data_IF_015207421556
#
_entry.id   IF_015207421556
#
_cell.length_a   1.000
_cell.length_b   1.000
_cell.length_c   1.000
_cell.angle_alpha   90.00
_cell.angle_beta   90.00
_cell.angle_gamma   90.00
#
_symmetry.space_group_name_H-M   'P 1'
#
loop_
_entity.id
_entity.type
_entity.pdbx_description
1 polymer ?
#
# COMPACT_ATOMS: atom_id res chain seq x y z
N UNK A 1 -32.35 -6.72 11.84
CA UNK A 1 -31.07 -6.69 11.31
C UNK A 1 -30.03 -6.74 12.28
N UNK A 2 -30.11 -8.27 12.77
CA UNK A 2 -29.51 -8.55 14.00
C UNK A 2 -27.96 -8.45 14.03
N UNK A 3 -26.95 -7.74 14.32
CA UNK A 3 -25.93 -7.51 14.78
C UNK A 3 -25.23 -8.43 15.06
N UNK A 4 -24.80 -9.40 13.69
CA UNK A 4 -23.83 -10.85 14.60
C UNK A 4 -22.47 -10.30 15.28
N UNK A 5 -22.02 -10.19 16.54
CA UNK A 5 -20.85 -9.55 16.89
C UNK A 5 -19.97 -10.64 16.53
N UNK A 6 -18.73 -9.82 15.89
CA UNK A 6 -17.57 -10.71 15.25
C UNK A 6 -17.10 -11.41 16.81
N UNK A 7 -16.48 -12.66 16.57
CA UNK A 7 -15.75 -13.26 17.74
C UNK A 7 -14.71 -12.38 18.62
N UNK A 8 -14.75 -11.73 19.64
CA UNK A 8 -13.37 -10.84 20.02
C UNK A 8 -12.00 -11.71 19.84
N UNK A 9 -11.46 -12.89 19.87
CA UNK A 9 -10.58 -13.10 19.34
C UNK A 9 -9.93 -13.12 18.24
N UNK A 10 -10.58 -12.54 17.09
CA UNK A 10 -10.28 -12.41 15.57
C UNK A 10 -9.32 -11.30 15.70
N UNK A 11 -10.38 -10.36 16.15
CA UNK A 11 -9.68 -8.88 16.46
C UNK A 11 -8.45 -8.27 16.83
N UNK A 12 -8.02 -9.01 17.62
CA UNK A 12 -6.69 -8.73 18.51
C UNK A 12 -5.26 -10.00 17.41
N UNK A 13 -5.85 -10.41 17.01
CA UNK A 13 -5.33 -11.34 15.74
C UNK A 13 -5.03 -10.62 14.39
N UNK A 14 -5.92 -9.48 14.05
CA UNK A 14 -5.35 -8.73 13.38
C UNK A 14 -5.06 -7.50 13.57
N UNK A 15 -5.25 -6.71 14.52
CA UNK A 15 -4.39 -5.57 15.10
C UNK A 15 -2.91 -6.20 15.43
N UNK A 16 -2.50 -7.63 15.16
CA UNK A 16 -0.97 -7.76 15.41
C UNK A 16 -0.49 -7.90 13.90
N UNK A 17 -1.27 -7.45 13.20
CA UNK A 17 -1.09 -7.65 11.49
C UNK A 17 -1.00 -5.90 10.61
N UNK A 18 -0.14 -5.36 11.54
CA UNK A 18 0.17 -4.11 10.60
C UNK A 18 1.51 -4.92 9.65
N UNK A 19 1.52 -4.37 8.94
CA UNK A 19 2.62 -4.49 7.89
C UNK A 19 3.64 -4.24 8.36
N UNK A 20 4.75 -4.88 8.37
CA UNK A 20 6.21 -4.55 8.97
C UNK A 20 7.49 -4.13 8.27
N UNK A 21 8.01 -2.62 8.28
CA UNK A 21 9.15 -2.69 7.60
C UNK A 21 10.17 -2.43 7.72
N UNK A 22 11.47 -2.07 7.27
CA UNK A 22 12.63 -1.87 7.16
C UNK A 22 13.38 -1.03 6.27
N UNK A 23 14.25 -0.38 6.82
CA UNK A 23 15.11 0.18 5.67
C UNK A 23 16.45 -0.40 5.19
N UNK A 24 16.51 -1.07 3.94
CA UNK A 24 17.70 -1.79 3.82
C UNK A 24 18.66 -1.12 2.97
N UNK A 25 20.10 -1.45 3.04
CA UNK A 25 20.76 -1.13 2.07
C UNK A 25 21.02 -1.82 0.34
N UNK A 26 20.65 -0.68 -0.58
CA UNK A 26 20.42 -1.40 -2.47
C UNK A 26 21.25 -0.76 -2.82
N UNK A 27 21.90 -0.97 -3.67
CA UNK A 27 22.71 0.03 -4.85
C UNK A 27 22.14 0.65 -5.89
N UNK A 28 22.26 1.96 -6.36
CA UNK A 28 20.97 2.90 -7.08
C UNK A 28 20.88 1.82 -7.88
N UNK A 29 21.72 1.05 -8.97
CA UNK A 29 21.67 0.15 -10.07
C UNK A 29 20.64 -0.45 -10.00
N UNK A 30 20.23 -1.03 -8.49
CA UNK A 30 19.23 -2.20 -8.25
C UNK A 30 18.14 -2.19 -8.06
N UNK A 31 17.94 -0.48 -7.99
CA UNK A 31 16.24 0.32 -7.68
C UNK A 31 15.64 -0.06 -8.61
N UNK A 32 14.05 -0.25 -8.64
CA UNK A 32 12.78 -0.33 -9.45
C UNK A 32 11.81 0.67 -9.29
N UNK A 33 11.30 1.04 -10.53
CA UNK A 33 9.96 1.93 -10.08
C UNK A 33 9.00 1.12 -9.08
N UNK A 34 8.42 2.15 -8.41
CA UNK A 34 7.25 2.36 -6.91
C UNK A 34 8.50 1.85 -5.64
N UNK A 35 9.50 1.88 -6.08
CA UNK A 35 10.36 1.40 -4.20
C UNK A 35 10.46 2.48 -3.68
N UNK A 36 10.03 2.71 -2.41
CA UNK A 36 10.59 3.85 -1.25
C UNK A 36 11.64 3.96 -0.95
N UNK A 37 12.44 4.64 -0.64
CA UNK A 37 13.86 5.18 -1.12
C UNK A 37 13.81 6.62 -0.05
N UNK A 38 14.82 6.30 0.94
CA UNK A 38 15.30 7.41 1.96
C UNK A 38 16.64 8.30 0.89
N UNK A 39 16.36 9.08 0.22
CA UNK A 39 16.88 10.10 -0.71
C UNK A 39 17.70 11.06 0.27
N UNK A 40 18.76 11.10 -0.21
CA UNK A 40 19.68 12.39 0.86
C UNK A 40 19.15 13.42 1.16
N UNK A 41 18.48 14.17 0.02
CA UNK A 41 18.22 15.59 -0.25
C UNK A 41 16.76 15.78 0.18
N UNK A 42 15.63 14.76 -0.11
CA UNK A 42 14.61 14.97 -0.63
C UNK A 42 13.96 14.09 0.53
N UNK A 43 14.73 13.28 1.39
CA UNK A 43 14.28 12.58 2.54
C UNK A 43 13.31 11.10 1.68
N UNK A 44 12.03 10.88 2.08
CA UNK A 44 11.60 9.60 1.88
C UNK A 44 11.05 10.28 -0.16
N UNK A 45 11.53 9.04 -0.94
CA UNK A 45 10.36 9.53 -2.11
C UNK A 45 10.47 8.22 -2.73
N UNK A 46 9.81 8.42 -3.27
CA UNK A 46 9.24 6.38 -4.35
C UNK A 46 10.29 6.69 -5.59
N UNK A 47 10.13 5.89 -5.72
CA UNK A 47 11.36 6.25 -7.28
C UNK A 47 10.03 6.06 -8.44
N UNK A 48 9.66 6.57 -9.83
CA UNK A 48 9.17 6.75 -10.73
C UNK A 48 9.22 6.07 -11.95
N UNK A 49 11.00 6.18 -12.28
CA UNK A 49 11.57 6.00 -12.76
C UNK A 49 12.94 5.51 -12.74
N UNK A 50 13.79 4.57 -13.48
CA UNK A 50 15.15 4.35 -13.78
C UNK A 50 15.15 4.18 -14.73
N UNK A 51 17.01 4.77 -15.42
CA UNK A 51 17.30 4.65 -16.54
C UNK A 51 18.50 4.89 -16.59
N UNK A 52 18.96 3.75 -17.39
CA UNK A 52 21.00 3.27 -17.34
C UNK A 52 21.69 4.09 -18.53
N UNK A 53 21.58 5.51 -18.37
CA UNK A 53 22.18 6.43 -19.75
C UNK A 53 23.78 5.90 -19.95
N UNK A 54 24.10 5.06 -19.28
CA UNK A 54 25.62 4.79 -19.31
C UNK A 54 26.04 3.52 -17.97
N UNK A 55 26.57 2.92 -18.43
CA UNK A 55 27.43 1.39 -17.79
C UNK A 55 27.76 1.62 -16.32
N UNK A 56 28.03 3.23 -15.77
CA UNK A 56 28.92 3.65 -14.81
C UNK A 56 27.70 4.42 -13.91
N UNK A 57 26.56 4.86 -14.32
CA UNK A 57 25.91 5.58 -14.01
C UNK A 57 23.78 5.12 -13.89
N UNK A 58 23.05 5.67 -13.00
CA UNK A 58 22.00 5.63 -13.18
C UNK A 58 21.15 6.50 -12.80
N UNK A 59 19.83 7.26 -13.84
CA UNK A 59 18.80 8.10 -13.45
C UNK A 59 17.71 7.46 -12.74
N UNK A 60 18.06 8.56 -11.88
CA UNK A 60 16.48 8.09 -10.90
C UNK A 60 15.61 8.95 -11.14
N UNK A 61 14.52 8.73 -11.34
CA UNK A 61 13.29 9.88 -11.32
C UNK A 61 12.35 9.46 -9.98
N UNK A 62 11.83 10.59 -9.27
CA UNK A 62 11.34 10.66 -7.91
C UNK A 62 9.60 10.91 -8.14
N UNK A 63 9.26 10.29 -7.97
CA UNK A 63 7.00 10.32 -7.43
C UNK A 63 6.99 10.93 -5.89
N UNK A 64 6.23 11.78 -5.84
CA UNK A 64 5.43 12.01 -4.77
C UNK A 64 4.02 11.49 -4.41
N UNK A 65 2.88 11.63 -3.57
CA UNK A 65 2.20 10.85 -3.77
C UNK A 65 0.60 11.72 -4.40
N UNK A 66 1.04 12.37 -5.54
CA UNK A 66 0.40 13.71 -6.01
C UNK A 66 0.68 13.40 -7.48
N UNK A 67 1.82 12.57 -8.35
CA UNK A 67 1.79 12.13 -8.91
C UNK A 67 3.95 12.22 -9.74
N UNK A 68 4.02 12.32 -11.35
CA UNK A 68 5.26 11.92 -11.24
C UNK A 68 6.26 13.63 -10.85
N UNK A 69 6.79 13.51 -10.40
CA UNK A 69 7.79 14.31 -9.84
C UNK A 69 8.74 15.01 -10.88
N UNK A 70 8.73 16.11 -10.75
CA UNK A 70 10.01 16.94 -11.79
C UNK A 70 11.32 16.17 -11.29
N UNK A 71 11.48 15.81 -10.13
CA UNK A 71 12.81 15.61 -9.28
C UNK A 71 13.60 14.57 -10.02
N UNK A 72 14.93 14.46 -10.50
CA UNK A 72 15.25 13.32 -11.10
C UNK A 72 16.85 13.56 -10.46
N UNK A 73 17.74 12.52 -10.00
CA UNK A 73 18.74 12.46 -9.78
C UNK A 73 20.41 11.10 -10.46
N UNK A 74 20.98 11.70 -10.37
CA UNK A 74 21.70 10.79 -11.03
C UNK A 74 22.82 10.36 -10.20
N UNK A 75 23.22 8.98 -10.00
CA UNK A 75 23.94 8.59 -9.23
C UNK A 75 24.83 7.58 -9.83
N UNK A 76 26.10 7.30 -9.17
CA UNK A 76 26.80 5.88 -9.58
C UNK A 76 26.03 4.51 -9.19
N UNK A 77 26.49 3.43 -10.06
CA UNK A 77 25.22 2.27 -10.15
C UNK A 77 26.00 1.43 -8.98
N UNK A 78 26.86 1.98 -8.15
CA UNK A 78 27.07 1.12 -6.63
C UNK A 78 26.67 2.08 -5.24
N UNK A 79 26.20 3.36 -5.91
CA UNK A 79 25.88 4.18 -4.82
C UNK A 79 24.72 3.37 -3.78
N UNK A 80 25.51 2.82 -3.04
CA UNK A 80 24.10 2.32 -1.74
C UNK A 80 22.86 3.53 -1.33
N UNK A 81 21.47 3.15 -1.34
CA UNK A 81 20.78 3.93 -1.04
C UNK A 81 19.66 3.34 -0.13
N UNK A 82 18.94 3.62 1.02
CA UNK A 82 18.21 2.94 2.18
C UNK A 82 17.16 2.69 1.33
N UNK A 83 16.54 1.73 0.88
CA UNK A 83 15.26 1.30 0.34
C UNK A 83 14.53 0.75 1.74
N UNK A 84 12.80 0.84 1.16
CA UNK A 84 12.03 0.19 2.33
C UNK A 84 11.79 -1.22 2.25
N UNK A 85 11.73 -1.73 2.67
CA UNK A 85 11.66 -3.54 2.53
C UNK A 85 11.00 -4.08 3.53
N UNK A 86 9.81 -5.20 3.14
CA UNK A 86 9.51 -6.18 4.32
C UNK A 86 10.38 -6.17 5.06
N UNK A 87 9.62 -6.31 6.80
CA UNK A 87 10.70 -6.47 8.24
C UNK A 87 10.75 -7.90 7.91
N UNK A 88 11.56 -8.39 8.29
CA UNK A 88 11.85 -10.13 8.60
C UNK A 88 10.53 -11.23 8.91
N UNK A 89 9.99 -10.95 9.62
CA UNK A 89 8.92 -11.41 10.28
C UNK A 89 7.94 -11.34 9.21
N UNK A 90 7.69 -10.70 8.58
CA UNK A 90 6.31 -10.35 7.38
C UNK A 90 6.92 -11.13 5.98
N UNK A 91 8.31 -11.18 6.19
CA UNK A 91 9.22 -12.09 4.97
C UNK A 91 9.21 -13.35 5.61
N UNK A 92 9.66 -14.00 6.21
CA UNK A 92 9.10 -14.94 6.76
C UNK A 92 8.07 -15.70 6.95
N UNK A 93 6.84 -14.89 7.03
CA UNK A 93 4.91 -15.05 7.19
C UNK A 93 5.04 -15.75 5.79
N UNK A 94 5.00 -14.34 4.99
CA UNK A 94 4.86 -14.70 3.42
C UNK A 94 5.43 -15.85 2.78
N UNK A 95 6.82 -16.35 2.73
CA UNK A 95 7.66 -17.04 2.13
C UNK A 95 6.78 -18.58 2.89
N UNK A 96 6.70 -18.74 3.88
CA UNK A 96 6.07 -19.93 4.32
C UNK A 96 4.77 -20.19 4.00
N UNK A 97 4.03 -19.36 4.07
CA UNK A 97 2.67 -19.54 3.15
C UNK A 97 2.55 -19.49 1.46
N UNK A 98 3.44 -18.72 0.93
CA UNK A 98 4.11 -19.07 -0.56
C UNK A 98 4.47 -20.44 -0.64
N UNK A 99 5.54 -21.03 0.18
CA UNK A 99 5.70 -22.56 -0.17
C UNK A 99 4.82 -23.37 0.75
N UNK A 100 4.12 -23.24 1.50
CA UNK A 100 3.14 -24.23 1.80
C UNK A 100 1.98 -24.18 0.88
N UNK A 101 1.56 -23.36 0.50
CA UNK A 101 1.06 -22.66 -0.97
C UNK A 101 1.25 -24.02 -2.32
N UNK A 102 2.33 -23.88 -2.68
CA UNK A 102 2.98 -24.11 -3.74
C UNK A 102 2.95 -25.88 -2.84
N UNK A 103 3.81 -26.46 -2.10
CA UNK A 103 3.77 -27.50 -1.57
C UNK A 103 2.21 -28.68 -1.78
N UNK A 104 1.40 -28.14 -1.14
CA UNK A 104 -0.09 -28.75 -1.37
C UNK A 104 -1.15 -28.17 -2.63
N UNK A 105 -0.38 -28.06 -3.41
CA UNK A 105 -1.24 -27.13 -4.49
C UNK A 105 -2.49 -26.32 -4.85
N UNK A 106 -2.15 -25.53 -3.92
CA UNK A 106 -3.39 -24.73 -3.59
C UNK A 106 -2.99 -23.25 -3.31
N UNK A 107 -3.96 -22.17 -3.79
CA UNK A 107 -3.95 -20.70 -3.33
C UNK A 107 -3.14 -20.50 -1.86
N UNK A 108 -2.71 -19.78 -1.81
CA UNK A 108 -2.23 -18.60 -0.74
C UNK A 108 -3.71 -17.95 -0.16
N UNK A 109 -3.73 -18.18 1.61
CA UNK A 109 -4.82 -17.48 1.80
C UNK A 109 -4.84 -15.90 1.58
N UNK A 110 -6.22 -15.39 1.70
CA UNK A 110 -6.44 -14.20 1.81
C UNK A 110 -5.85 -13.25 2.24
N UNK A 111 -5.49 -13.65 3.68
CA UNK A 111 -4.92 -12.99 4.83
C UNK A 111 -3.60 -12.56 3.92
N UNK A 112 -2.72 -13.63 3.39
CA UNK A 112 -1.34 -13.49 2.71
C UNK A 112 -1.35 -12.60 1.69
N UNK A 113 -2.44 -12.69 0.77
CA UNK A 113 -3.07 -12.15 -0.70
C UNK A 113 -2.92 -10.39 0.00
N UNK A 114 -3.37 -10.05 0.85
CA UNK A 114 -3.44 -9.01 1.43
C UNK A 114 -2.12 -8.37 1.67
N UNK A 115 -1.61 -8.94 2.26
CA UNK A 115 0.10 -8.43 3.13
C UNK A 115 1.06 -9.06 1.94
N UNK A 116 1.22 -9.61 0.77
CA UNK A 116 1.67 -9.65 -0.55
C UNK A 116 1.28 -8.36 -0.97
N UNK A 117 -0.12 -7.99 -1.27
CA UNK A 117 -0.17 -6.60 -2.52
C UNK A 117 0.03 -5.36 -1.55
N UNK A 118 0.41 -5.17 -0.14
CA UNK A 118 0.65 -4.25 0.87
C UNK A 118 2.33 -3.99 0.77
N UNK A 119 2.88 -5.15 -0.05
CA UNK A 119 4.53 -5.12 0.24
C UNK A 119 4.83 -4.65 -1.33
N UNK A 120 4.35 -5.21 -1.96
CA UNK A 120 4.40 -5.05 -3.91
C UNK A 120 3.33 -3.58 -4.34
N UNK A 121 2.95 -2.93 -3.21
CA UNK A 121 2.42 -1.96 -4.59
C UNK A 121 3.03 -0.83 -4.33
N UNK A 122 2.68 -0.20 -5.52
CA UNK A 122 4.03 0.99 -5.66
C UNK A 122 3.05 2.74 -5.57
N UNK A 123 2.13 2.45 -4.45
CA UNK A 123 1.84 3.98 -4.45
C UNK A 123 0.54 3.64 -4.37
N UNK A 124 -0.31 4.63 -4.45
CA UNK A 124 -1.86 5.07 -4.78
C UNK A 124 -2.74 4.75 -5.93
N UNK A 125 -1.83 4.71 -6.51
CA UNK A 125 -2.30 4.74 -8.36
C UNK A 125 -1.73 3.52 -8.71
N UNK A 126 -1.18 2.58 -7.95
CA UNK A 126 -1.21 0.94 -8.34
C UNK A 126 -2.54 0.19 -8.07
N UNK A 127 -2.86 -0.70 -8.64
CA UNK A 127 -3.76 -1.56 -8.72
C UNK A 127 -3.48 -2.34 -7.22
N UNK A 128 -2.40 -2.49 -6.79
CA UNK A 128 -1.99 -3.53 -5.91
C UNK A 128 -2.63 -2.68 -4.58
N UNK A 129 -2.74 -1.81 -4.64
CA UNK A 129 -2.92 -0.57 -3.68
C UNK A 129 -4.52 -0.56 -3.45
N UNK A 130 -4.91 -0.52 -4.08
CA UNK A 130 -6.50 -1.25 -4.20
C UNK A 130 -7.02 -2.42 -3.96
N UNK A 131 -6.61 -3.26 -4.66
CA UNK A 131 -6.53 -4.43 -4.19
C UNK A 131 -6.27 -4.73 -2.68
N UNK A 132 -4.99 -3.74 -2.04
CA UNK A 132 -4.77 -4.22 -0.74
C UNK A 132 -5.79 -3.38 0.18
N UNK A 133 -6.39 -2.88 -0.54
CA UNK A 133 -7.56 -2.20 0.35
C UNK A 133 -8.80 -2.96 0.85
N UNK A 134 -9.35 -3.33 -0.68
CA UNK A 134 -10.89 -3.71 -0.95
C UNK A 134 -10.73 -5.18 -1.45
N UNK A 135 -9.77 -6.02 -1.52
CA UNK A 135 -9.35 -7.17 -2.39
C UNK A 135 -10.21 -7.27 -3.80
N UNK A 136 -10.51 -6.04 -4.58
CA UNK A 136 -11.61 -6.48 -5.71
C UNK A 136 -10.12 -6.99 -6.79
N UNK A 137 -10.85 -7.71 -7.26
CA UNK A 137 -9.56 -8.26 -8.46
C UNK A 137 -10.19 -7.96 -9.70
N UNK A 138 -8.77 -6.93 -10.98
CA UNK A 138 -8.82 -6.34 -11.84
C UNK A 138 -8.27 -7.37 -12.93
N UNK A 139 -8.69 -7.20 -14.26
CA UNK A 139 -7.58 -7.76 -15.34
C UNK A 139 -6.53 -7.41 -15.35
N UNK A 140 -6.57 -5.84 -15.32
CA UNK A 140 -5.30 -4.97 -14.98
C UNK A 140 -3.95 -5.35 -14.08
N UNK A 141 -4.91 -5.59 -12.37
CA UNK A 141 -4.03 -6.38 -11.88
C UNK A 141 -3.02 -7.56 -12.18
N UNK A 142 -3.18 -8.61 -12.39
CA UNK A 142 -2.54 -9.28 -13.46
C UNK A 142 -1.62 -8.75 -14.15
N UNK A 143 -1.83 -8.03 -14.91
CA UNK A 143 -0.56 -7.14 -15.82
C UNK A 143 0.53 -6.64 -14.77
N UNK A 144 0.29 -5.72 -13.50
CA UNK A 144 0.82 -5.71 -12.59
C UNK A 144 1.75 -5.81 -11.87
N UNK A 145 1.37 -7.44 -11.80
CA UNK A 145 2.14 -8.42 -11.07
C UNK A 145 3.11 -9.23 -11.79
N UNK A 146 3.10 -9.32 -12.65
CA UNK A 146 3.15 -9.76 -14.24
C UNK A 146 4.24 -8.74 -14.10
N UNK A 147 4.57 -7.46 -14.39
CA UNK A 147 5.95 -6.50 -14.32
C UNK A 147 6.39 -6.37 -12.74
N UNK A 148 5.95 -6.15 -12.24
CA UNK A 148 6.71 -6.70 -10.06
C UNK A 148 7.09 -7.94 -10.62
N UNK A 149 7.11 -9.46 -11.30
CA UNK A 149 7.78 -10.38 -10.77
C UNK A 149 8.75 -10.30 -12.26
N UNK A 150 8.38 -9.62 -13.21
CA UNK A 150 10.14 -9.49 -14.33
C UNK A 150 10.94 -8.82 -13.86
N UNK A 151 10.77 -7.43 -12.91
CA UNK A 151 11.41 -6.16 -12.79
C UNK A 151 12.14 -6.43 -11.25
N UNK A 152 11.31 -7.44 -10.27
CA UNK A 152 11.85 -7.38 -8.88
C UNK A 152 12.39 -9.24 -9.16
N UNK A 153 13.12 -10.14 -9.28
CA UNK A 153 13.41 -11.60 -8.94
C UNK A 153 13.53 -12.00 -7.51
N UNK A 154 13.62 -11.15 -6.74
CA UNK A 154 13.32 -11.29 -5.26
C UNK A 154 11.93 -11.72 -4.40
N UNK A 155 11.09 -10.87 -5.42
CA UNK A 155 9.37 -10.81 -5.48
C UNK A 155 8.65 -11.58 -6.05
N UNK A 156 9.36 -12.29 -7.00
CA UNK A 156 8.78 -13.16 -8.00
C UNK A 156 7.98 -14.26 -7.82
N UNK A 157 8.52 -14.78 -6.54
CA UNK A 157 7.72 -16.39 -6.09
C UNK A 157 6.76 -15.52 -5.48
N UNK A 158 6.64 -14.34 -4.59
CA UNK A 158 5.21 -13.43 -4.05
C UNK A 158 4.44 -12.86 -5.28
N UNK A 159 4.50 -12.33 -6.29
CA UNK A 159 4.14 -11.95 -7.04
C UNK A 159 3.22 -13.15 -8.14
N UNK A 160 3.95 -14.47 -8.37
CA UNK A 160 3.16 -15.04 -8.66
C UNK A 160 2.27 -15.99 -8.02
N UNK A 161 2.93 -16.13 -6.52
CA UNK A 161 1.73 -16.79 -5.61
C UNK A 161 0.27 -15.58 -5.61
N UNK A 162 0.37 -14.36 -5.48
CA UNK A 162 -0.65 -13.59 -5.78
C UNK A 162 -1.63 -13.57 -6.59
N UNK A 163 -0.78 -13.83 -7.75
CA UNK A 163 -1.26 -14.03 -9.30
C UNK A 163 -2.08 -15.22 -9.43
N UNK A 164 -1.72 -16.38 -8.69
CA UNK A 164 -2.62 -17.62 -8.69
C UNK A 164 -3.38 -17.18 -8.13
N UNK A 165 -3.23 -16.59 -7.18
CA UNK A 165 -4.61 -16.28 -5.91
C UNK A 165 -5.58 -15.31 -6.55
N UNK A 166 -5.49 -14.50 -7.48
CA UNK A 166 -6.09 -13.64 -7.95
C UNK A 166 -7.14 -14.84 -8.97
N UNK A 167 -6.41 -15.37 -10.04
CA UNK A 167 -7.07 -16.51 -10.88
C UNK A 167 -8.21 -17.57 -10.36
N UNK A 168 -7.07 -17.67 -9.64
CA UNK A 168 -8.12 -19.33 -8.93
C UNK A 168 -9.42 -18.80 -8.02
N UNK A 169 -10.09 -17.54 -7.63
CA UNK A 169 -10.61 -17.01 -6.80
C UNK A 169 -12.04 -16.55 -7.69
N UNK A 170 -12.69 -17.79 -7.32
CA UNK A 170 -14.37 -17.50 -7.68
C UNK A 170 -14.51 -16.26 -8.16
N UNK A 171 -15.23 -15.31 -6.43
CA UNK A 171 -15.77 -14.05 -6.68
C UNK A 171 -14.44 -12.86 -7.02
N UNK A 172 -15.06 -12.32 -7.80
CA UNK A 172 -13.63 -11.18 -8.03
C UNK A 172 -13.91 -9.90 -7.39
N UNK A 173 -14.93 -9.71 -6.75
CA UNK A 173 -15.34 -8.43 -6.01
C UNK A 173 -14.98 -7.98 -4.80
N UNK A 174 -15.34 -7.20 -4.22
CA UNK A 174 -14.44 -6.67 -2.82
C UNK A 174 -15.14 -7.51 -1.28
N UNK A 175 -13.57 -7.91 -0.79
CA UNK A 175 -13.62 -8.88 0.43
C UNK A 175 -14.23 -7.70 1.32
N UNK A 176 -15.11 -8.25 1.97
CA UNK A 176 -15.88 -7.42 3.20
C UNK A 176 -15.52 -7.16 4.28
N UNK A 177 -14.96 -8.88 4.46
CA UNK A 177 -14.25 -8.70 5.76
C UNK A 177 -12.81 -7.24 5.78
N UNK A 178 -12.19 -7.02 4.53
CA UNK A 178 -11.15 -6.48 4.86
C UNK A 178 -11.60 -5.29 5.05
N UNK A 179 -13.00 -4.69 4.48
CA UNK A 179 -13.47 -3.12 4.17
C UNK A 179 -14.02 -3.43 6.02
N UNK A 180 -14.32 -3.88 6.80
CA UNK A 180 -14.79 -4.05 8.02
C UNK A 180 -13.66 -3.10 9.13
N UNK A 181 -12.01 -4.41 8.84
CA UNK A 181 -11.28 -4.20 9.90
C UNK A 181 -10.57 -3.01 9.46
N UNK A 182 -10.67 -2.42 8.48
CA UNK A 182 -9.96 -0.85 8.20
C UNK A 182 -11.31 0.04 9.37
N UNK A 183 -11.98 -0.26 9.57
CA UNK A 183 -13.05 1.08 10.39
C UNK A 183 -12.48 0.51 11.77
N UNK A 184 -11.95 -0.15 12.57
CA UNK A 184 -11.02 -0.46 13.47
C UNK A 184 -10.38 0.05 14.24
N UNK A 185 -9.10 0.51 13.22
CA UNK A 185 -7.84 1.11 13.09
C UNK A 185 -7.95 2.18 13.02
N UNK A 186 -8.73 2.79 12.91
CA UNK A 186 -9.16 4.20 12.59
C UNK A 186 -9.23 5.53 13.81
N UNK A 187 -8.78 4.55 14.75
CA UNK A 187 -8.60 5.05 16.33
C UNK A 187 -7.62 5.93 16.90
N UNK A 188 -7.47 7.19 16.40
CA UNK A 188 -5.72 7.91 16.44
C UNK A 188 -5.81 7.79 18.62
N UNK A 189 -4.26 6.82 18.74
CA UNK A 189 -3.92 6.65 19.60
C UNK A 189 -3.10 7.89 20.14
N UNK A 190 -3.70 8.45 21.65
CA UNK A 190 -2.92 9.77 21.67
C UNK A 190 -1.30 9.80 21.79
N UNK A 191 -0.87 10.44 21.12
CA UNK A 191 0.42 10.69 21.27
C UNK A 191 0.83 11.69 22.54
N UNK A 192 1.78 11.03 23.12
CA UNK A 192 2.49 10.99 24.60
C UNK A 192 3.88 12.37 23.95
N UNK A 193 3.39 13.78 24.23
CA UNK A 193 3.72 14.56 24.00
C UNK A 193 4.74 15.50 25.18
N UNK A 194 5.80 14.17 25.24
CA UNK A 194 6.85 14.54 26.44
C UNK A 194 8.60 14.28 25.87
N UNK A 195 9.18 14.23 24.58
CA UNK A 195 10.30 14.81 24.27
C UNK A 195 10.57 15.82 23.56
N UNK A 196 10.76 16.95 23.87
CA UNK A 196 11.49 18.22 23.31
C UNK A 196 11.94 18.94 24.40
N UNK A 197 13.38 19.13 24.39
CA UNK A 197 14.59 19.57 25.01
C UNK A 197 15.77 18.96 24.07
N UNK A 198 16.96 20.42 23.28
CA UNK A 198 17.13 21.83 23.33
C UNK A 198 17.96 21.99 22.15
N UNK A 199 18.11 22.03 21.33
CA UNK A 199 19.40 23.37 20.67
C UNK A 199 18.91 24.41 20.17
N UNK A 200 19.93 25.23 20.32
CA UNK A 200 19.72 26.62 20.19
C UNK A 200 20.21 27.46 19.06
N UNK A 201 20.49 28.24 18.00
CA UNK A 201 19.92 28.34 16.72
C UNK A 201 21.38 29.29 16.33
N UNK A 202 21.63 28.70 14.54
CA UNK A 202 22.62 29.45 14.37
C UNK A 202 21.26 30.48 12.83
N UNK A 203 21.99 31.29 12.66
CA UNK A 203 21.30 32.67 11.89
C UNK A 203 21.33 32.11 10.70
N UNK A 204 20.27 32.52 9.66
CA UNK A 204 20.20 33.54 8.07
C UNK A 204 21.18 32.75 7.01
N UNK A 205 20.56 32.38 5.90
CA UNK A 205 20.18 32.89 5.08
C UNK A 205 19.11 31.93 3.91
N UNK A 206 17.93 33.33 3.46
CA UNK A 206 17.16 32.33 3.03
C UNK A 206 16.74 31.90 1.97
N UNK A 207 16.42 30.75 1.36
CA UNK A 207 15.90 30.16 -0.10
C UNK A 207 15.04 29.21 0.55
N UNK A 208 13.75 29.84 -0.17
CA UNK A 208 12.67 28.91 -0.20
C UNK A 208 12.22 27.75 1.17
N UNK A 209 11.57 27.81 2.18
CA UNK A 209 11.32 27.03 3.09
C UNK A 209 9.92 26.30 2.47
N UNK A 210 9.84 25.76 1.55
CA UNK A 210 8.49 24.51 1.26
C UNK A 210 8.71 23.89 2.72
N UNK A 211 7.95 24.25 3.71
CA UNK A 211 7.80 23.34 4.62
C UNK A 211 7.77 21.69 4.82
N UNK A 212 8.87 20.98 4.65
CA UNK A 212 9.40 19.72 4.52
C UNK A 212 8.53 18.85 5.48
N UNK A 213 7.59 18.76 5.10
CA UNK A 213 7.00 17.74 6.68
C UNK A 213 8.17 16.56 7.04
N UNK A 214 8.07 16.47 8.53
CA UNK A 214 8.86 15.78 8.90
C UNK A 214 9.01 13.84 8.35
N UNK A 215 9.89 13.40 7.72
CA UNK A 215 9.58 12.16 7.25
C UNK A 215 9.53 11.04 7.69
N UNK A 216 9.24 10.94 8.84
CA UNK A 216 8.54 9.72 9.76
C UNK A 216 7.41 10.19 9.96
N UNK A 217 6.44 11.48 10.12
CA UNK A 217 5.43 11.60 10.17
C UNK A 217 4.85 11.54 8.70
N UNK A 218 5.42 11.50 7.51
CA UNK A 218 4.87 11.34 6.06
C UNK A 218 4.67 9.81 6.22
N UNK A 219 5.59 8.35 6.65
CA UNK A 219 5.23 7.82 6.47
C UNK A 219 4.01 6.89 7.77
N UNK A 220 3.93 8.13 8.66
CA UNK A 220 2.66 7.37 9.54
C UNK A 220 1.39 8.49 8.81
N UNK A 221 1.84 9.22 8.15
CA UNK A 221 0.19 9.87 7.50
C UNK A 221 0.22 9.16 6.05
N UNK A 222 1.19 8.59 5.83
CA UNK A 222 0.39 7.12 4.72
C UNK A 222 -0.23 5.97 5.30
N UNK A 223 0.17 5.19 6.20
CA UNK A 223 -0.04 4.47 7.01
C UNK A 223 -1.41 4.44 7.36
N UNK A 224 -1.77 5.86 8.07
CA UNK A 224 -2.66 6.85 8.30
C UNK A 224 -3.95 6.96 7.36
N UNK A 225 -3.55 7.37 5.93
CA UNK A 225 -4.00 7.95 4.93
C UNK A 225 -4.79 5.95 4.44
N UNK A 226 -3.58 5.09 4.32
CA UNK A 226 -4.13 3.93 4.02
C UNK A 226 -5.37 3.81 4.58
N UNK A 227 -4.93 3.47 6.38
CA UNK A 227 -5.98 3.14 7.28
C UNK A 227 -7.47 4.40 7.01
N UNK A 228 -7.08 5.14 6.73
CA UNK A 228 -8.28 6.56 6.44
C UNK A 228 -9.02 6.41 4.69
N UNK A 229 -8.48 6.25 4.07
CA UNK A 229 -8.62 5.48 2.60
C UNK A 229 -9.90 4.14 2.24
N UNK A 230 -9.00 2.90 3.38
CA UNK A 230 -9.94 2.12 3.54
C UNK A 230 -10.99 2.49 4.50
N UNK A 231 -11.31 3.83 5.50
CA UNK A 231 -12.46 4.10 6.06
C UNK A 231 -13.12 5.55 5.08
N UNK A 232 -12.62 5.89 4.04
CA UNK A 232 -13.53 6.66 3.59
C UNK A 232 -14.46 5.96 1.99
N UNK A 233 -12.96 4.87 1.25
CA UNK A 233 -14.08 3.88 0.34
C UNK A 233 -15.12 3.42 0.65
N UNK A 234 -15.59 3.31 2.13
CA UNK A 234 -16.90 2.61 2.61
C UNK A 234 -18.24 3.55 2.78
N UNK A 235 -17.64 5.40 2.35
CA UNK A 235 -18.90 6.10 2.60
C UNK A 235 -19.38 6.49 1.29
N UNK A 236 -18.40 5.92 0.25
CA UNK A 236 -19.12 5.75 -1.18
C UNK A 236 -19.78 4.69 -1.67
N UNK A 237 -19.34 3.80 -1.10
CA UNK A 237 -20.43 2.44 -1.23
C UNK A 237 -22.12 2.58 -0.81
N UNK A 238 -21.92 3.09 0.63
CA UNK A 238 -23.31 3.51 1.65
C UNK A 238 -23.79 4.30 0.72
N UNK A 239 -23.33 5.54 -0.18
CA UNK A 239 -23.85 6.41 -0.64
C UNK A 239 -24.73 5.85 -1.87
N UNK A 240 -23.47 5.11 -2.49
CA UNK A 240 -24.30 4.31 -3.73
C UNK A 240 -25.26 3.86 -3.89
N UNK A 241 -25.30 2.42 -2.87
CA UNK A 241 -26.59 1.79 -2.13
C UNK A 241 -27.46 2.47 -1.87
N UNK A 242 -27.61 3.69 -1.24
CA UNK A 242 -28.57 4.29 -0.92
C UNK A 242 -29.26 4.95 -1.59
N UNK A 243 -29.13 5.58 -2.83
CA UNK A 243 -29.41 5.80 -3.99
C UNK A 243 -30.08 5.11 -4.79
N UNK A 244 -29.55 3.70 -4.73
CA UNK A 244 -30.41 3.03 -5.51
C UNK A 244 -31.53 2.41 -4.66
N UNK A 245 -31.68 2.34 -3.31
CA UNK A 245 -32.58 1.84 -2.89
C UNK A 245 -33.64 2.92 -2.75
N UNK A 246 -33.58 4.13 -2.68
CA UNK A 246 -34.52 5.32 -2.90
C UNK A 246 -34.87 4.91 -4.14
N UNK A 247 -34.44 4.93 -5.52
CA UNK A 247 -34.59 5.40 -6.75
C UNK A 247 -35.95 3.69 -6.46
N UNK A 248 -35.11 2.58 -6.48
CA UNK A 248 -36.30 1.44 -6.34
C UNK A 248 -37.29 1.61 -5.82
N UNK A 249 -37.21 2.36 -4.84
CA UNK A 249 -38.91 2.74 -3.96
C UNK A 249 -39.59 4.09 -4.85
N UNK A 250 -39.01 4.84 -5.17
CA UNK A 250 -39.61 5.83 -6.21
C UNK A 250 -40.09 5.53 -7.04
N UNK A 251 -39.28 4.11 -7.76
CA UNK A 251 -40.03 3.45 -9.51
C UNK A 251 -41.27 2.97 -8.64
N UNK A 252 -40.76 2.15 -7.54
CA UNK A 252 -42.25 1.01 -6.84
C UNK A 252 -43.36 1.64 -6.88
N UNK A 253 -43.22 2.91 -6.42
CA UNK A 253 -44.96 3.58 -5.30
C UNK A 253 -45.25 4.39 -7.09
N UNK A 254 -44.43 4.36 -8.35
CA UNK A 254 -44.72 4.83 -9.44
C UNK A 254 -45.45 4.66 -9.97
N UNK A 255 -45.46 2.98 -10.04
CA UNK A 255 -46.00 2.11 -10.67
C UNK A 255 -47.20 1.32 -9.81
N UNK A 256 -47.33 2.17 -8.66
CA UNK A 256 -49.04 1.61 -8.18
C UNK A 256 -49.93 3.18 -7.65
N UNK A 257 -49.53 4.01 -8.03
CA UNK A 257 -49.96 5.26 -7.93
C UNK A 257 -50.29 5.81 -9.78
N UNK A 258 -51.38 5.14 -10.86
CA UNK A 258 -51.86 6.01 -11.48
C UNK A 258 -51.39 5.66 -12.44
N UNK A 259 -52.77 5.47 -13.68
CA UNK A 259 -52.39 6.05 -14.86
C UNK A 259 -52.38 5.35 -16.11
#
# INVERSE_FOLDING_TARGET
>A
MEHIPLPKGEIESYLKRRPQYEFVERQAGELVCGEVVKEPNLGLARVSAVEHPAPSFVQVRWSDDHGPGAAAARYPIDQPLCVRAPGPADRLRIQRAVDRAGWIGAAISASTARLIAVHLHRGPTSLLYDFAIDGAVSDALLSELRRIGTEQPDVRRWAAALAWYCRTREDHGPILSWIANARTDSRPEPVDRRIVRQHPPATTAGILTTKHIQTGTAIQLMDAAFALGLAAGVSSVKTRRMRNLIRKHTQRHRSQIGL
#
